data_IF_266383967387
#
_entry.id   IF_266383967387
#
_cell.length_a   1.000
_cell.length_b   1.000
_cell.length_c   1.000
_cell.angle_alpha   90.00
_cell.angle_beta   90.00
_cell.angle_gamma   90.00
#
_symmetry.space_group_name_H-M   'P 1'
#
loop_
_entity.id
_entity.type
_entity.pdbx_description
1 polymer ?
#
# COMPACT_ATOMS: atom_id res chain seq x y z
N UNK A 1 -20.70 -10.05 6.17
CA UNK A 1 -21.08 -10.17 4.89
C UNK A 1 -20.43 -11.53 4.73
N UNK A 2 -21.58 -12.04 3.69
CA UNK A 2 -21.93 -13.32 2.92
C UNK A 2 -21.08 -13.16 1.85
N UNK A 3 -20.49 -14.59 1.90
CA UNK A 3 -19.56 -14.34 0.35
C UNK A 3 -20.66 -14.33 -1.07
N UNK A 4 -20.89 -13.45 -1.76
CA UNK A 4 -21.33 -13.41 -2.95
C UNK A 4 -20.88 -14.38 -4.16
N UNK A 5 -21.85 -14.89 -5.30
CA UNK A 5 -21.36 -15.41 -6.25
C UNK A 5 -21.36 -14.23 -7.55
N UNK A 6 -20.67 -13.04 -7.21
CA UNK A 6 -20.47 -12.02 -7.91
C UNK A 6 -18.62 -11.31 -8.30
N UNK A 7 -18.68 -10.75 -9.21
CA UNK A 7 -16.89 -9.86 -8.69
C UNK A 7 -17.08 -8.95 -8.08
N UNK A 8 -18.42 -7.68 -7.97
CA UNK A 8 -18.27 -7.04 -7.13
C UNK A 8 -17.90 -7.22 -6.14
N UNK A 9 -17.18 -5.91 -5.37
CA UNK A 9 -17.03 -6.58 -3.67
C UNK A 9 -17.88 -5.48 -2.47
N UNK A 10 -17.20 -4.08 -2.02
CA UNK A 10 -17.64 -3.01 -1.38
C UNK A 10 -17.84 -1.75 -2.28
N UNK A 11 -16.71 -2.00 -2.67
CA UNK A 11 -16.57 -0.28 -3.66
C UNK A 11 -16.08 -1.02 -5.33
N UNK A 12 -15.59 -1.64 -5.39
CA UNK A 12 -15.37 -2.33 -7.10
C UNK A 12 -16.36 -2.54 -7.46
N UNK A 13 -16.43 -2.54 -8.74
CA UNK A 13 -17.18 -2.73 -9.94
C UNK A 13 -16.39 -3.07 -11.13
N UNK A 14 -16.77 -4.50 -11.45
CA UNK A 14 -15.78 -5.50 -12.33
C UNK A 14 -16.18 -5.05 -14.03
N UNK A 15 -17.68 -4.15 -14.05
CA UNK A 15 -17.47 -3.78 -15.25
C UNK A 15 -17.85 -2.54 -15.64
N UNK A 16 -16.84 -1.69 -14.84
CA UNK A 16 -16.37 -0.66 -14.35
C UNK A 16 -15.58 0.48 -15.68
N UNK A 17 -15.61 1.21 -15.93
CA UNK A 17 -14.63 2.03 -17.56
C UNK A 17 -14.94 2.98 -17.97
N UNK A 18 -13.83 4.13 -16.92
CA UNK A 18 -14.00 5.17 -17.02
C UNK A 18 -12.48 6.02 -16.99
N UNK A 19 -12.15 6.62 -16.97
CA UNK A 19 -10.93 7.34 -16.75
C UNK A 19 -11.89 8.81 -16.84
N UNK A 20 -11.67 8.96 -15.21
CA UNK A 20 -11.57 10.78 -14.59
C UNK A 20 -10.13 11.68 -14.34
N UNK A 21 -9.91 12.56 -15.11
CA UNK A 21 -8.96 13.22 -14.79
C UNK A 21 -9.00 14.17 -13.24
N UNK A 22 -8.37 13.77 -12.58
CA UNK A 22 -8.03 14.24 -10.93
C UNK A 22 -7.18 16.15 -10.73
N UNK A 23 -6.37 15.72 -11.33
CA UNK A 23 -5.26 16.54 -11.83
C UNK A 23 -4.32 16.51 -13.06
N UNK A 24 -3.34 16.88 -12.79
CA UNK A 24 -2.33 17.09 -14.00
C UNK A 24 -1.91 15.50 -13.94
N UNK A 25 -1.84 15.02 -15.23
CA UNK A 25 -1.07 13.31 -15.21
C UNK A 25 -1.06 12.53 -13.97
N UNK A 26 -2.91 12.48 -13.54
CA UNK A 26 -3.38 12.14 -12.35
C UNK A 26 -4.43 12.00 -12.66
N UNK A 27 -5.50 10.30 -12.56
CA UNK A 27 -6.55 9.69 -13.08
C UNK A 27 -7.37 9.15 -12.18
N UNK A 28 -8.60 9.12 -11.54
CA UNK A 28 -9.20 7.63 -11.17
C UNK A 28 -9.59 6.85 -12.31
N UNK A 29 -8.88 5.84 -12.09
CA UNK A 29 -9.47 4.51 -13.09
C UNK A 29 -10.34 3.30 -11.63
N UNK A 30 -10.73 2.58 -12.70
CA UNK A 30 -11.44 1.17 -12.18
C UNK A 30 -9.87 0.41 -11.84
N UNK A 31 -9.70 -0.23 -11.27
CA UNK A 31 -8.86 -1.11 -10.64
C UNK A 31 -8.64 -2.35 -11.83
N UNK A 32 -10.12 -2.79 -12.29
CA UNK A 32 -10.12 -3.99 -13.31
C UNK A 32 -9.23 -3.55 -14.47
N UNK A 33 -8.51 -2.07 -14.73
CA UNK A 33 -7.70 -2.03 -16.07
C UNK A 33 -6.36 -2.58 -15.16
N UNK A 34 -5.86 -3.02 -14.53
CA UNK A 34 -4.99 -3.49 -13.90
C UNK A 34 -5.19 -5.20 -14.19
N UNK A 35 -6.37 -5.47 -14.89
CA UNK A 35 -6.80 -6.79 -15.04
C UNK A 35 -8.04 -7.09 -14.14
N UNK A 36 -9.36 -7.57 -15.22
CA UNK A 36 -10.81 -7.59 -14.58
C UNK A 36 -10.59 -9.32 -14.06
N UNK A 37 -10.99 -9.32 -12.92
CA UNK A 37 -11.40 -10.72 -12.28
C UNK A 37 -11.63 -11.77 -13.17
N UNK A 38 -10.77 -12.79 -13.03
CA UNK A 38 -10.72 -14.02 -13.89
C UNK A 38 -11.87 -15.28 -12.97
N UNK A 39 -12.38 -14.63 -11.54
CA UNK A 39 -12.59 -15.32 -10.09
C UNK A 39 -14.19 -14.48 -9.87
N UNK A 40 -15.48 -15.06 -9.57
CA UNK A 40 -16.57 -14.40 -8.52
C UNK A 40 -15.43 -14.69 -7.17
N UNK A 41 -16.60 -13.88 -6.25
CA UNK A 41 -16.00 -13.83 -4.97
C UNK A 41 -15.30 -15.86 -4.63
N UNK A 42 -16.71 -16.05 -4.68
CA UNK A 42 -17.32 -17.60 -4.34
C UNK A 42 -16.37 -18.14 -4.64
N UNK A 43 -15.77 -18.70 -6.21
CA UNK A 43 -14.94 -19.33 -7.06
C UNK A 43 -13.25 -18.83 -5.93
N UNK A 44 -13.09 -17.51 -5.90
CA UNK A 44 -11.94 -17.20 -5.64
C UNK A 44 -11.71 -17.51 -3.76
N UNK A 45 -12.84 -17.41 -3.41
CA UNK A 45 -12.78 -18.35 -1.40
C UNK A 45 -12.40 -19.72 -1.98
N UNK A 46 -13.16 -20.44 -2.52
CA UNK A 46 -12.95 -22.02 -2.44
C UNK A 46 -11.78 -22.41 -3.37
N UNK A 47 -10.83 -21.66 -4.42
CA UNK A 47 -9.99 -21.74 -4.84
C UNK A 47 -8.45 -21.35 -3.36
N UNK A 48 -8.65 -20.48 -2.53
CA UNK A 48 -7.74 -20.11 -1.50
C UNK A 48 -7.90 -20.77 -0.50
N UNK A 49 -8.94 -21.19 0.38
CA UNK A 49 -9.30 -21.25 1.10
C UNK A 49 -8.24 -22.41 2.31
N UNK A 50 -8.11 -23.17 1.51
CA UNK A 50 -7.20 -24.45 1.67
C UNK A 50 -5.86 -24.64 1.31
N UNK A 51 -5.66 -23.44 0.55
CA UNK A 51 -4.02 -22.71 0.37
C UNK A 51 -3.04 -22.14 1.31
N UNK A 52 -1.85 -22.48 1.25
CA UNK A 52 -1.10 -21.88 1.94
C UNK A 52 -0.52 -20.75 1.60
N UNK A 53 -0.01 -19.62 1.79
CA UNK A 53 0.26 -18.48 1.28
C UNK A 53 1.31 -18.25 0.36
N UNK A 54 2.05 -19.77 -0.10
CA UNK A 54 3.08 -19.57 -1.31
C UNK A 54 2.09 -20.11 -2.64
N UNK A 55 1.05 -20.93 -1.98
CA UNK A 55 0.30 -21.29 -3.07
C UNK A 55 -0.48 -20.25 -3.92
N UNK A 56 -1.31 -19.32 -2.87
CA UNK A 56 -1.74 -18.43 -3.11
C UNK A 56 -1.03 -17.49 -3.90
N UNK A 57 -0.01 -17.11 -3.76
CA UNK A 57 1.15 -16.11 -4.21
C UNK A 57 1.41 -16.77 -5.81
N UNK A 58 1.26 -18.44 -5.92
CA UNK A 58 1.58 -19.34 -7.44
C UNK A 58 0.52 -18.74 -7.90
N UNK A 59 -0.50 -18.47 -7.86
CA UNK A 59 -2.04 -18.21 -8.82
C UNK A 59 -1.99 -17.19 -9.81
N UNK A 60 -0.96 -15.75 -9.28
CA UNK A 60 -0.49 -14.64 -9.98
C UNK A 60 -2.05 -14.23 -10.30
N UNK A 61 -2.72 -13.59 -8.41
CA UNK A 61 -3.72 -12.89 -8.98
C UNK A 61 -3.61 -11.54 -9.40
N UNK A 62 -4.26 -10.55 -10.10
CA UNK A 62 -4.07 -9.09 -10.35
C UNK A 62 -5.03 -8.34 -9.18
N UNK A 63 -4.72 -7.21 -9.84
CA UNK A 63 -4.79 -6.27 -8.65
C UNK A 63 -6.38 -6.20 -7.85
N UNK A 64 -7.31 -6.04 -8.50
CA UNK A 64 -8.79 -6.41 -8.52
C UNK A 64 -8.93 -7.82 -7.79
N UNK A 65 -8.35 -9.32 -8.35
CA UNK A 65 -8.56 -10.39 -7.60
C UNK A 65 -8.43 -10.22 -5.98
N UNK A 66 -7.03 -9.52 -6.10
CA UNK A 66 -6.09 -9.26 -4.34
C UNK A 66 -7.05 -8.17 -3.49
N UNK A 67 -7.47 -7.57 -4.30
CA UNK A 67 -8.65 -6.75 -3.41
C UNK A 67 -9.41 -7.26 -2.94
N UNK A 68 -10.28 -8.22 -4.36
CA UNK A 68 -11.65 -9.24 -3.92
C UNK A 68 -10.97 -10.10 -2.56
N UNK A 69 -9.68 -10.71 -2.45
CA UNK A 69 -8.97 -11.49 -1.76
C UNK A 69 -8.70 -11.02 -0.10
N UNK A 70 -8.58 -9.79 0.11
CA UNK A 70 -8.37 -8.60 1.01
C UNK A 70 -9.34 -8.17 1.43
N UNK A 71 -10.86 -7.71 1.03
CA UNK A 71 -12.21 -7.18 1.15
C UNK A 71 -12.81 -7.94 2.14
N UNK A 72 -13.52 -9.21 1.27
CA UNK A 72 -14.43 -10.42 1.13
C UNK A 72 -14.20 -11.77 1.32
N UNK A 73 -13.08 -11.90 1.37
CA UNK A 73 -12.57 -13.47 1.49
C UNK A 73 -11.52 -13.35 2.48
N UNK A 74 -11.01 -12.64 3.08
CA UNK A 74 -9.72 -12.86 4.02
C UNK A 74 -10.17 -11.88 4.84
N UNK A 75 -10.90 -10.99 4.46
CA UNK A 75 -11.14 -9.66 5.08
C UNK A 75 -10.05 -9.13 6.46
N UNK A 76 -9.01 -8.91 5.54
CA UNK A 76 -7.92 -8.20 6.36
C UNK A 76 -8.43 -7.00 7.33
N UNK A 77 -7.77 -7.46 8.47
CA UNK A 77 -8.27 -6.09 9.90
C UNK A 77 -7.07 -5.34 10.22
N UNK A 78 -7.59 -4.34 10.27
CA UNK A 78 -6.57 -2.95 10.93
C UNK A 78 -6.24 -3.16 12.49
N UNK A 79 -4.67 -3.48 12.33
CA UNK A 79 -4.26 -3.30 14.09
C UNK A 79 -2.80 -2.58 14.06
N UNK A 80 -2.56 -2.15 14.85
CA UNK A 80 -1.04 -1.58 15.42
C UNK A 80 0.03 -2.16 16.16
N UNK A 81 0.69 -3.33 14.57
CA UNK A 81 1.49 -4.45 14.64
C UNK A 81 2.80 -4.01 14.39
N UNK A 82 3.24 -2.73 14.95
CA UNK A 82 4.39 -2.05 15.01
C UNK A 82 5.63 -2.82 15.20
N UNK A 83 7.10 -3.03 15.60
CA UNK A 83 7.39 -3.94 16.41
C UNK A 83 8.82 -2.86 16.33
N UNK A 84 8.63 -2.64 17.53
CA UNK A 84 10.34 -1.39 18.25
C UNK A 84 11.41 -2.44 18.90
N UNK A 85 12.71 -2.27 18.03
CA UNK A 85 13.81 -3.00 18.79
C UNK A 85 14.87 -1.77 18.84
N UNK A 86 15.56 -1.68 20.24
CA UNK A 86 16.35 -0.60 20.59
C UNK A 86 17.62 -1.61 20.61
N UNK A 87 18.63 -0.75 19.57
CA UNK A 87 20.14 -1.28 19.79
C UNK A 87 21.01 -0.36 20.29
N UNK A 88 20.50 0.24 21.48
CA UNK A 88 21.42 1.33 22.29
C UNK A 88 21.63 2.60 22.32
N UNK A 89 21.43 2.92 20.53
CA UNK A 89 21.73 3.88 19.49
C UNK A 89 20.51 4.91 18.89
N UNK A 90 19.70 3.77 18.71
CA UNK A 90 18.45 3.93 17.92
C UNK A 90 17.25 3.15 17.92
N UNK A 91 16.22 3.56 17.83
CA UNK A 91 14.68 2.79 17.76
C UNK A 91 14.50 2.36 16.93
N UNK A 92 14.82 1.04 15.82
CA UNK A 92 14.08 1.12 14.68
C UNK A 92 12.53 0.03 14.95
N UNK A 93 11.94 0.95 13.67
CA UNK A 93 10.90 0.37 13.49
C UNK A 93 10.57 -0.97 12.42
N UNK A 94 10.02 -1.60 12.83
CA UNK A 94 10.11 -3.01 12.00
C UNK A 94 8.75 -3.81 11.59
N UNK A 95 8.96 -4.40 10.65
CA UNK A 95 7.05 -4.08 9.84
C UNK A 95 7.15 -5.51 9.44
N UNK A 96 6.02 -6.20 9.73
CA UNK A 96 5.84 -8.00 9.15
C UNK A 96 6.19 -8.25 7.32
N UNK A 97 6.74 -8.91 7.30
CA UNK A 97 6.98 -9.30 5.68
C UNK A 97 5.53 -9.59 5.13
N UNK A 98 5.44 -9.77 3.89
CA UNK A 98 3.93 -9.86 3.63
C UNK A 98 3.54 -10.94 3.30
N UNK A 99 4.12 -11.89 3.17
CA UNK A 99 3.56 -13.04 3.52
C UNK A 99 3.38 -13.67 5.25
N UNK A 100 3.92 -13.11 5.78
CA UNK A 100 3.09 -12.84 7.56
C UNK A 100 2.00 -11.99 7.98
N UNK A 101 1.68 -10.96 7.09
CA UNK A 101 0.86 -10.07 6.95
C UNK A 101 -0.37 -11.07 5.89
N UNK A 102 0.31 -11.97 5.25
CA UNK A 102 -1.10 -12.72 4.64
C UNK A 102 -1.22 -14.14 5.53
N UNK A 103 -0.36 -14.37 6.33
CA UNK A 103 -0.76 -15.58 6.77
C UNK A 103 -1.63 -14.78 7.75
N UNK A 104 -1.04 -14.03 9.21
CA UNK A 104 -2.00 -13.56 10.06
C UNK A 104 -3.31 -12.66 9.89
N UNK A 105 -3.32 -11.89 8.52
CA UNK A 105 -4.23 -11.04 7.78
C UNK A 105 -5.09 -10.00 8.96
N UNK A 106 -3.90 -9.70 9.40
CA UNK A 106 -4.33 -8.04 10.41
C UNK A 106 -3.17 -7.35 10.47
N UNK A 107 -2.98 -6.12 10.49
CA UNK A 107 -2.01 -5.18 10.96
C UNK A 107 -2.00 -3.37 10.21
N UNK A 108 -0.96 -2.73 10.47
CA UNK A 108 -1.10 -1.50 10.03
C UNK A 108 -0.78 -0.86 8.57
N UNK A 109 -0.66 0.11 7.97
CA UNK A 109 -0.31 0.38 6.51
C UNK A 109 0.93 -0.59 6.32
N UNK A 110 1.94 -0.42 7.15
CA UNK A 110 2.98 -1.29 5.88
C UNK A 110 2.55 -2.73 6.15
N UNK A 111 1.92 -3.58 6.68
CA UNK A 111 1.13 -4.94 6.66
C UNK A 111 0.44 -5.09 5.47
N UNK A 112 -0.50 -3.95 5.83
CA UNK A 112 -1.15 -4.06 4.39
C UNK A 112 -0.52 -3.94 3.23
N UNK A 113 0.34 -3.02 2.99
CA UNK A 113 1.14 -2.72 1.76
C UNK A 113 1.67 -3.87 1.57
N UNK A 114 2.23 -4.41 2.59
CA UNK A 114 3.38 -5.70 1.99
C UNK A 114 2.45 -6.91 2.06
N UNK A 115 1.11 -7.33 2.56
CA UNK A 115 0.09 -8.00 1.64
C UNK A 115 0.10 -8.40 0.67
N UNK A 116 -0.05 -6.76 -0.07
CA UNK A 116 -0.78 -6.53 -1.25
C UNK A 116 0.41 -6.88 -2.12
N UNK A 117 1.36 -6.43 -1.77
CA UNK A 117 2.71 -6.34 -2.33
C UNK A 117 3.07 -7.98 -2.88
N UNK A 118 3.01 -8.67 -2.00
CA UNK A 118 2.96 -10.61 -1.56
C UNK A 118 2.13 -10.79 -2.67
N UNK A 119 0.99 -10.46 -2.31
CA UNK A 119 -0.12 -10.89 -3.66
C UNK A 119 0.12 -10.44 -4.95
N UNK A 120 0.90 -9.92 -5.28
CA UNK A 120 1.08 -8.77 -6.56
C UNK A 120 2.70 -9.56 -7.08
N UNK A 121 3.64 -10.25 -6.60
CA UNK A 121 4.94 -9.47 -6.88
C UNK A 121 5.57 -10.48 -8.06
N UNK A 122 4.44 -11.21 -8.39
CA UNK A 122 4.31 -11.92 -10.49
C UNK A 122 3.74 -11.85 -10.91
N UNK A 123 3.07 -10.50 -10.87
CA UNK A 123 1.47 -10.18 -11.52
C UNK A 123 1.71 -9.06 -12.93
N UNK A 124 3.24 -8.22 -12.68
CA UNK A 124 3.43 -6.66 -12.92
C UNK A 124 4.86 -6.60 -13.18
N UNK A 125 5.36 -5.69 -13.79
CA UNK A 125 6.44 -4.99 -14.97
C UNK A 125 6.91 -4.94 -12.97
N UNK A 126 6.56 -3.93 -12.30
CA UNK A 126 6.84 -3.73 -10.73
C UNK A 126 5.73 -3.48 -10.02
N UNK A 127 5.90 -4.20 -8.65
CA UNK A 127 5.34 -3.48 -7.48
C UNK A 127 5.99 -2.82 -6.73
N UNK A 128 6.05 -2.17 -5.50
CA UNK A 128 6.69 -1.51 -5.30
C UNK A 128 5.98 -0.63 -3.92
N UNK A 129 6.59 0.12 -3.36
CA UNK A 129 6.10 0.57 -1.89
C UNK A 129 5.78 2.67 -2.47
N UNK A 130 4.77 3.23 -2.10
CA UNK A 130 4.97 4.74 -2.21
C UNK A 130 4.61 5.30 -0.81
N UNK A 131 5.22 5.92 -0.25
CA UNK A 131 5.11 6.59 1.26
C UNK A 131 5.36 8.03 1.47
N UNK A 132 4.67 8.32 2.46
CA UNK A 132 5.32 9.79 2.87
C UNK A 132 5.27 10.48 4.50
N UNK A 133 6.30 10.73 4.82
CA UNK A 133 6.45 11.48 6.22
C UNK A 133 6.29 12.88 6.58
N UNK A 134 5.57 12.45 7.89
CA UNK A 134 4.83 13.84 8.44
C UNK A 134 6.02 14.28 9.36
N UNK A 135 5.75 15.98 9.25
CA UNK A 135 6.30 16.67 10.36
C UNK A 135 6.71 16.22 11.65
N UNK A 136 5.53 15.52 12.09
CA UNK A 136 5.30 14.78 13.67
C UNK A 136 6.26 13.50 13.54
N UNK A 137 6.68 13.14 12.78
CA UNK A 137 6.88 11.75 12.65
C UNK A 137 6.63 10.43 12.11
N UNK A 138 4.89 10.93 11.80
CA UNK A 138 3.99 9.70 11.56
C UNK A 138 4.68 9.91 10.06
N UNK A 139 3.93 8.72 9.75
CA UNK A 139 4.23 8.14 7.98
C UNK A 139 2.75 7.72 7.62
N UNK A 140 2.69 7.48 6.41
CA UNK A 140 1.52 6.20 5.91
C UNK A 140 2.63 5.55 4.68
N UNK A 141 2.01 4.20 4.52
CA UNK A 141 2.58 3.76 3.26
C UNK A 141 1.71 3.04 2.30
N UNK A 142 1.46 3.10 1.20
CA UNK A 142 0.51 2.55 -0.23
C UNK A 142 1.40 1.88 -0.80
N UNK A 143 1.03 1.29 -2.19
CA UNK A 143 1.30 0.89 -3.25
C UNK A 143 1.20 1.16 -3.98
N UNK A 144 2.22 1.51 -4.96
CA UNK A 144 2.49 1.39 -6.68
C UNK A 144 2.71 0.31 -7.46
N UNK A 145 2.33 0.16 -8.64
CA UNK A 145 2.35 -0.99 -9.36
C UNK A 145 2.66 -0.27 -11.00
N UNK A 146 4.17 -0.59 -11.38
CA UNK A 146 4.06 -0.03 -12.81
C UNK A 146 3.59 -0.95 -14.08
N UNK A 147 2.87 -0.63 -14.58
CA UNK A 147 2.46 -1.55 -15.83
C UNK A 147 2.07 -0.35 -17.11
N UNK A 148 2.72 -0.95 -18.14
CA UNK A 148 2.19 -0.88 -19.55
C UNK A 148 2.33 1.04 -19.61
N UNK A 149 3.36 1.14 -18.85
CA UNK A 149 4.13 2.21 -18.90
C UNK A 149 3.27 3.66 -18.29
N UNK A 150 2.79 3.05 -17.60
CA UNK A 150 1.94 3.89 -15.96
C UNK A 150 2.23 3.57 -14.86
N UNK A 151 1.93 4.40 -13.89
CA UNK A 151 2.16 4.21 -12.36
C UNK A 151 0.66 4.16 -12.03
N UNK A 152 0.33 3.17 -11.34
CA UNK A 152 -1.06 2.88 -10.73
C UNK A 152 -0.93 2.69 -9.25
N UNK A 153 -1.80 3.85 -8.50
CA UNK A 153 -1.54 3.84 -7.18
C UNK A 153 -2.52 3.71 -6.48
N UNK A 154 -2.21 2.26 -5.56
CA UNK A 154 -3.81 1.84 -4.44
C UNK A 154 -3.21 2.04 -2.89
N UNK A 155 -3.90 1.94 -2.34
CA UNK A 155 -3.74 2.11 -0.39
C UNK A 155 -4.70 0.72 -0.42
N UNK A 156 -3.93 0.07 -0.17
CA UNK A 156 -4.51 -1.25 0.32
C UNK A 156 -5.82 -0.97 2.38
N UNK A 157 -5.41 0.18 2.80
CA UNK A 157 -5.71 0.43 3.94
C UNK A 157 -6.60 1.19 3.89
N UNK A 158 -7.41 1.73 2.92
CA UNK A 158 -8.54 2.17 2.62
C UNK A 158 -9.57 1.03 2.09
N UNK A 159 -9.09 -0.01 1.32
CA UNK A 159 -9.53 -1.31 1.21
C UNK A 159 -9.75 -2.28 2.65
N UNK A 160 -9.25 -1.58 3.27
CA UNK A 160 -9.92 -2.49 4.70
C UNK A 160 -11.57 -2.47 4.31
N UNK A 161 -12.35 -3.52 5.12
CA UNK A 161 -14.13 -3.84 4.44
C UNK A 161 -14.47 -2.38 5.67
N UNK A 162 -14.04 -1.77 6.82
CA UNK A 162 -14.65 -1.21 6.93
C UNK A 162 -14.23 0.27 6.32
N UNK A 163 -13.49 0.66 5.78
CA UNK A 163 -12.84 1.98 5.16
C UNK A 163 -13.52 1.82 4.09
N UNK A 164 -13.45 0.62 3.34
CA UNK A 164 -13.82 0.81 2.41
C UNK A 164 -15.29 0.90 1.56
N UNK A 165 -16.10 1.38 2.26
CA UNK A 165 -17.33 1.40 2.40
C UNK A 165 -17.26 2.95 2.57
N UNK A 166 -16.20 3.68 2.61
CA UNK A 166 -16.22 5.21 3.12
C UNK A 166 -15.72 5.86 1.42
N UNK A 167 -15.38 4.38 0.86
CA UNK A 167 -14.70 4.96 -0.65
C UNK A 167 -15.56 5.49 -1.74
N UNK A 168 -15.32 5.90 -2.59
CA UNK A 168 -16.49 6.11 -3.96
C UNK A 168 -16.71 4.71 -4.37
N UNK A 169 -17.69 4.39 -4.78
CA UNK A 169 -17.92 3.31 -5.81
C UNK A 169 -17.66 3.55 -7.21
N UNK A 170 -17.01 2.77 -7.78
CA UNK A 170 -16.08 2.89 -9.08
C UNK A 170 -16.95 2.73 -10.19
N UNK A 171 -17.49 4.36 -10.15
CA UNK A 171 -18.36 4.89 -11.43
C UNK A 171 -17.79 6.21 -12.11
N UNK A 172 -16.50 6.40 -11.84
CA UNK A 172 -15.95 7.72 -12.58
C UNK A 172 -17.11 8.74 -12.78
N UNK A 173 -17.72 8.79 -11.84
CA UNK A 173 -18.64 10.42 -11.23
C UNK A 173 -17.74 11.50 -10.43
N UNK A 174 -17.29 12.59 -11.08
CA UNK A 174 -16.32 13.09 -10.23
C UNK A 174 -16.99 13.60 -8.65
N UNK A 175 -18.63 14.08 -9.13
CA UNK A 175 -19.65 14.36 -7.83
C UNK A 175 -19.43 13.25 -6.93
N UNK A 176 -19.25 12.02 -6.57
CA UNK A 176 -19.31 10.65 -6.00
C UNK A 176 -17.81 11.17 -5.30
N UNK A 177 -16.87 11.26 -5.99
CA UNK A 177 -15.50 11.04 -5.44
C UNK A 177 -15.32 12.02 -4.85
N UNK A 178 -15.27 13.67 -5.25
CA UNK A 178 -15.54 14.83 -4.39
C UNK A 178 -16.85 14.37 -2.84
N UNK A 179 -17.06 13.70 -2.60
CA UNK A 179 -18.53 14.09 -1.67
C UNK A 179 -17.90 12.37 -0.57
N UNK A 180 -17.12 10.96 -1.12
CA UNK A 180 -16.66 10.48 -0.70
C UNK A 180 -15.68 11.03 0.92
N UNK A 181 -15.63 10.17 1.93
CA UNK A 181 -15.13 10.60 3.11
C UNK A 181 -13.52 10.03 3.35
N UNK A 182 -13.22 8.94 2.12
CA UNK A 182 -12.01 8.37 1.99
C UNK A 182 -11.92 8.73 0.35
N UNK A 183 -11.66 9.95 -0.18
CA UNK A 183 -11.87 9.93 -1.55
C UNK A 183 -10.27 9.68 -2.21
N UNK A 184 -9.21 9.53 -1.20
CA UNK A 184 -7.77 9.25 -1.12
C UNK A 184 -7.96 7.64 -1.59
N UNK A 185 -8.90 6.89 -1.21
CA UNK A 185 -8.72 5.15 -1.50
C UNK A 185 -9.00 4.72 -2.66
N UNK A 186 -9.29 5.58 -4.07
CA UNK A 186 -9.02 5.09 -5.11
C UNK A 186 -7.86 4.34 -5.55
N UNK A 187 -8.32 3.90 -6.55
CA UNK A 187 -6.71 3.62 -7.72
C UNK A 187 -6.58 4.45 -8.70
N UNK A 188 -5.54 5.63 -7.91
CA UNK A 188 -5.37 6.45 -9.33
C UNK A 188 -4.29 5.26 -10.28
N UNK A 189 -4.16 6.31 -11.63
CA UNK A 189 -3.37 5.75 -12.83
C UNK A 189 -2.63 7.45 -12.84
N UNK A 190 -1.07 7.36 -12.86
CA UNK A 190 -0.86 8.53 -12.74
C UNK A 190 0.51 8.14 -13.96
N UNK A 191 1.11 9.41 -14.73
CA UNK A 191 2.32 10.15 -15.85
C UNK A 191 3.54 9.24 -15.10
N UNK A 192 3.42 9.68 -13.51
CA UNK A 192 4.32 9.55 -12.68
C UNK A 192 3.82 10.06 -11.09
N UNK A 193 5.07 9.04 -10.41
CA UNK A 193 4.63 8.95 -8.93
C UNK A 193 4.55 10.63 -8.66
N UNK A 194 5.30 11.58 -9.41
CA UNK A 194 5.43 12.73 -8.40
C UNK A 194 3.70 13.88 -8.99
N UNK A 195 3.45 13.58 -9.87
CA UNK A 195 2.11 13.78 -10.08
C UNK A 195 1.27 13.59 -9.06
N UNK A 196 1.04 12.48 -8.68
CA UNK A 196 0.32 11.70 -7.34
C UNK A 196 0.68 12.85 -6.55
N UNK A 197 2.10 12.63 -5.58
CA UNK A 197 2.78 13.28 -4.63
C UNK A 197 2.07 15.01 -4.78
N UNK A 198 2.47 15.43 -5.68
CA UNK A 198 2.07 16.90 -5.91
C UNK A 198 0.27 17.09 -5.51
N UNK A 199 -0.73 15.98 -6.12
CA UNK A 199 -1.68 16.10 -5.90
C UNK A 199 -1.84 16.08 -4.64
N UNK A 200 -1.38 15.02 -3.80
CA UNK A 200 -1.87 14.63 -2.49
C UNK A 200 -1.54 16.06 -1.49
N UNK A 201 -0.30 16.09 -2.02
CA UNK A 201 0.49 17.26 -1.21
C UNK A 201 -0.43 18.70 -1.37
N UNK A 202 -0.82 18.68 -1.91
CA UNK A 202 -2.29 20.19 -2.77
C UNK A 202 -3.28 19.69 -1.26
N UNK A 203 -3.72 18.72 -1.35
CA UNK A 203 -4.81 18.12 -0.49
C UNK A 203 -4.54 18.95 1.22
N UNK A 204 -3.47 18.10 1.25
CA UNK A 204 -2.51 18.39 2.95
C UNK A 204 -2.15 19.46 3.37
N UNK A 205 -1.80 20.39 2.11
CA UNK A 205 -1.19 21.94 2.13
C UNK A 205 -2.83 23.16 2.49
N UNK A 206 -3.74 22.56 2.50
CA UNK A 206 -5.03 23.04 3.24
C UNK A 206 -4.94 22.89 4.43
N UNK A 207 -4.32 22.11 5.38
CA UNK A 207 -3.85 21.49 6.65
C UNK A 207 -2.85 22.21 7.21
N UNK A 208 -2.18 22.77 6.22
CA UNK A 208 -1.02 23.80 6.83
C UNK A 208 0.46 22.23 7.14
N UNK A 209 0.03 21.41 6.77
CA UNK A 209 1.10 19.90 6.23
C UNK A 209 1.90 20.05 5.21
N UNK A 210 2.83 19.69 5.50
CA UNK A 210 4.22 19.28 4.13
C UNK A 210 4.87 18.42 4.50
N UNK A 211 4.12 17.08 3.62
CA UNK A 211 4.78 16.45 3.60
C UNK A 211 6.38 15.63 2.45
N UNK A 212 7.10 14.82 3.06
CA UNK A 212 8.26 14.33 1.97
C UNK A 212 7.57 12.70 1.98
N UNK A 213 7.35 12.53 0.30
CA UNK A 213 7.31 11.52 -0.08
C UNK A 213 8.87 10.67 -0.78
N UNK A 214 8.49 9.04 -0.46
CA UNK A 214 9.11 8.26 -0.54
C UNK A 214 9.08 7.37 -1.67
N UNK A 215 9.22 6.59 -2.60
CA UNK A 215 9.52 5.03 -3.26
C UNK A 215 10.46 4.37 -2.82
N UNK A 216 9.75 2.91 -2.88
CA UNK A 216 10.61 2.31 -2.55
C UNK A 216 10.47 0.73 -3.36
N UNK A 217 11.43 -0.10 -3.99
CA UNK A 217 11.26 -1.11 -4.39
C UNK A 217 10.62 -2.20 -3.67
N UNK A 218 10.26 -3.32 -4.37
CA UNK A 218 9.15 -4.45 -4.19
C UNK A 218 10.11 -5.23 -3.09
N UNK A 219 10.37 -4.48 -1.80
CA UNK A 219 10.87 -5.59 -0.73
C UNK A 219 9.67 -6.35 -0.46
N UNK A 220 10.43 -7.89 0.70
CA UNK A 220 9.30 -8.27 1.23
C UNK A 220 8.74 -7.66 2.70
N UNK A 221 9.24 -6.74 2.86
CA UNK A 221 8.63 -5.67 4.55
C UNK A 221 8.97 -4.51 3.88
N UNK A 222 8.26 -3.11 4.42
CA UNK A 222 8.63 -1.99 4.76
C UNK A 222 10.08 -2.47 4.84
N UNK A 223 11.33 -2.12 4.69
CA UNK A 223 12.94 -2.10 5.28
C UNK A 223 12.66 -0.75 6.98
N UNK A 224 13.33 -1.73 7.81
CA UNK A 224 13.75 -1.09 9.10
C UNK A 224 14.33 0.05 8.68
N UNK A 225 13.38 0.92 9.99
CA UNK A 225 13.97 2.45 9.80
C UNK A 225 13.52 3.28 11.23
N UNK A 226 14.53 4.27 11.66
CA UNK A 226 14.29 4.99 12.50
C UNK A 226 14.32 6.29 12.42
N UNK A 227 13.12 7.33 12.88
CA UNK A 227 13.14 8.87 12.63
C UNK A 227 13.03 9.02 14.19
N UNK A 228 13.85 10.33 14.10
CA UNK A 228 13.76 11.49 14.73
C UNK A 228 14.03 12.87 14.27
N UNK A 229 14.22 13.68 15.38
CA UNK A 229 13.88 15.27 14.97
C UNK A 229 15.11 16.32 16.00
N UNK A 230 15.10 16.66 14.89
CA UNK A 230 16.25 17.86 15.78
C UNK A 230 16.54 19.15 14.72
N UNK A 231 16.47 20.24 15.76
CA UNK A 231 16.27 21.46 14.85
C UNK A 231 15.51 21.90 13.55
N UNK A 232 14.20 21.01 13.80
CA UNK A 232 13.31 21.32 12.26
C UNK A 232 13.35 20.64 11.31
N UNK A 233 14.76 19.80 11.27
CA UNK A 233 15.05 18.68 10.68
C UNK A 233 14.35 17.20 11.25
N UNK A 234 14.15 16.48 10.18
CA UNK A 234 13.79 15.19 10.58
C UNK A 234 14.64 14.41 10.04
N UNK A 235 15.41 13.45 10.45
CA UNK A 235 16.33 12.43 10.31
C UNK A 235 15.95 11.11 10.11
N UNK A 236 16.13 10.49 8.95
CA UNK A 236 15.49 8.93 8.77
C UNK A 236 17.00 8.09 8.49
N UNK A 237 16.94 6.89 9.32
CA UNK A 237 17.67 6.34 9.43
C UNK A 237 17.76 4.67 8.94
N UNK A 238 18.20 4.52 7.64
CA UNK A 238 17.36 2.89 7.26
C UNK A 238 19.15 2.04 6.71
N UNK A 239 18.70 1.04 6.71
CA UNK A 239 19.84 -0.14 6.24
C UNK A 239 19.44 0.12 4.72
N UNK A 240 18.67 0.13 4.15
CA UNK A 240 18.39 0.24 2.26
C UNK A 240 18.06 2.22 2.13
N UNK A 241 18.47 2.16 1.06
CA UNK A 241 18.60 3.60 0.21
C UNK A 241 17.01 4.12 0.36
N UNK A 242 16.68 5.05 0.42
CA UNK A 242 15.15 6.07 0.63
C UNK A 242 14.95 6.78 -1.06
N UNK A 243 14.38 6.06 -2.02
CA UNK A 243 14.14 7.28 -3.42
C UNK A 243 13.21 8.04 -3.10
N UNK A 244 13.69 9.36 -2.91
CA UNK A 244 12.89 10.55 -2.54
C UNK A 244 12.03 10.85 -3.84
N UNK A 245 10.79 11.33 -4.01
CA UNK A 245 10.22 11.49 -4.77
C UNK A 245 10.15 13.01 -4.73
N UNK A 246 9.74 13.94 -3.65
CA UNK A 246 9.59 15.14 -2.57
C UNK A 246 10.04 15.55 -1.41
N UNK A 247 10.93 15.63 -1.24
CA UNK A 247 11.84 15.78 -0.17
C UNK A 247 11.88 17.17 -0.14
N UNK A 248 11.48 17.53 1.56
CA UNK A 248 10.92 18.95 2.16
C UNK A 248 11.72 19.37 3.45
N UNK A 249 11.70 18.15 4.00
CA UNK A 249 12.39 18.07 5.27
C UNK A 249 13.31 17.29 6.03
N UNK A 250 13.50 16.17 4.59
CA UNK A 250 14.15 14.96 5.42
C UNK A 250 15.71 14.57 5.02
N UNK A 251 16.50 14.82 6.68
CA UNK A 251 17.88 14.30 6.08
C UNK A 251 17.81 12.53 6.09
N UNK A 252 18.49 11.69 5.38
CA UNK A 252 18.74 10.12 5.34
C UNK A 252 19.91 9.99 5.22
N UNK A 253 20.11 8.92 6.31
CA UNK A 253 21.20 8.48 6.88
C UNK A 253 21.23 6.68 6.88
N UNK A 254 22.27 6.52 5.95
CA UNK A 254 22.42 5.22 5.78
C UNK A 254 22.96 4.39 6.86
N UNK A 255 22.36 3.54 6.83
CA UNK A 255 23.13 2.90 8.40
C UNK A 255 23.22 0.97 7.31
N UNK A 256 24.18 0.53 6.93
CA UNK A 256 24.40 -0.64 6.09
C UNK A 256 24.60 -2.16 7.21
N UNK A 257 24.79 -1.64 8.42
CA UNK A 257 25.31 -2.61 9.91
C UNK A 257 24.57 -3.18 10.95
N UNK A 258 22.99 -3.33 10.36
CA UNK A 258 22.15 -3.34 11.53
C UNK A 258 21.81 -5.47 11.55
N UNK A 259 21.89 -5.56 12.32
CA UNK A 259 22.02 -6.87 12.59
C UNK A 259 21.06 -7.10 13.58
N UNK A 260 19.44 -7.43 13.38
CA UNK A 260 18.39 -7.91 13.81
C UNK A 260 18.51 -9.24 14.47
N UNK A 261 18.12 -9.24 15.73
CA UNK A 261 17.95 -10.45 16.53
C UNK A 261 16.91 -11.50 15.54
N UNK A 262 17.08 -12.75 15.55
CA UNK A 262 16.47 -13.88 14.90
C UNK A 262 15.23 -14.12 15.07
N UNK A 263 14.70 -13.40 16.12
CA UNK A 263 13.14 -13.07 16.64
C UNK A 263 12.14 -12.31 16.07
N UNK A 264 13.32 -11.26 15.11
CA UNK A 264 12.40 -10.42 14.17
C UNK A 264 12.54 -10.39 12.91
N UNK A 265 13.18 -12.07 12.66
CA UNK A 265 13.12 -12.62 11.01
C UNK A 265 11.96 -12.42 10.45
N UNK A 266 10.24 -12.34 10.89
CA UNK A 266 9.29 -12.37 10.17
C UNK A 266 8.87 -10.82 10.32
N UNK A 267 9.41 -9.82 10.86
CA UNK A 267 9.63 -8.21 10.34
C UNK A 267 10.81 -7.66 9.76
N UNK A 268 11.60 -8.33 9.92
CA UNK A 268 12.68 -7.67 8.71
C UNK A 268 13.18 -8.97 7.80
N UNK A 269 13.24 -7.84 6.48
CA UNK A 269 13.73 -8.54 5.17
C UNK A 269 15.08 -9.34 6.02
N UNK A 270 14.93 -10.92 5.22
CA UNK A 270 15.89 -11.59 5.13
C UNK A 270 17.24 -11.06 4.63
N UNK A 271 18.08 -10.22 5.20
CA UNK A 271 19.48 -9.20 4.85
C UNK A 271 20.41 -10.05 5.16
N UNK A 272 20.53 -11.47 4.60
CA UNK A 272 22.06 -11.92 4.15
C UNK A 272 21.92 -12.75 2.93
#
# INVERSE_FOLDING_TARGET
MKITDGYDTINLNHAASFYTRIAKGLYWVPVNMLGKSRYTNEQLFFLTRSKSAQEVQNLKLNAYEALQLFQVIKKFSSDEDIVFWNDGQHNWELHKSGRFAFETNHGCCASAAAWFHYVLSRSYEQVGYLGYIRPDLSGHVMNYIYHNSHYYIIDPTTQVATNAVEVPVESGTFDIYRKAKLSTGVCYLAESLLDYANYHLRLQKIKSFTFSYYCLPGFECIPAHFLTHDNDVIHLYAPQPYQFILNTHIQFHHVPQVVFPTKYNKYSDRYF
#
